data_IF_746637038170
#
_entry.id   IF_746637038170
#
_cell.length_a   1.000
_cell.length_b   1.000
_cell.length_c   1.000
_cell.angle_alpha   90.00
_cell.angle_beta   90.00
_cell.angle_gamma   90.00
#
_symmetry.space_group_name_H-M   'P 1'
#
loop_
_entity.id
_entity.type
_entity.pdbx_description
1 polymer ?
#
# COMPACT_ATOMS: atom_id res chain seq x y z
N UNK A 1 20.90 35.88 -34.80
CA UNK A 1 21.14 36.72 -33.55
C UNK A 1 20.05 36.55 -33.25
N UNK A 2 18.54 36.59 -33.43
CA UNK A 2 17.15 36.41 -32.53
C UNK A 2 16.51 35.84 -32.17
N UNK A 3 16.83 34.12 -32.65
CA UNK A 3 16.89 32.76 -32.12
C UNK A 3 17.15 32.45 -30.92
N UNK A 4 18.36 32.97 -30.58
CA UNK A 4 19.11 32.52 -29.20
C UNK A 4 18.39 33.18 -27.80
N UNK A 5 18.10 34.33 -28.04
CA UNK A 5 16.97 35.34 -27.11
C UNK A 5 16.31 34.23 -26.69
N UNK A 6 15.45 34.00 -27.36
CA UNK A 6 14.29 33.09 -27.60
C UNK A 6 13.97 32.05 -26.84
N UNK A 7 14.96 31.30 -27.49
CA UNK A 7 15.35 30.20 -27.23
C UNK A 7 15.79 29.86 -25.38
N UNK A 8 16.71 30.80 -24.89
CA UNK A 8 17.39 31.12 -23.64
C UNK A 8 16.47 31.30 -22.85
N UNK A 9 15.20 32.41 -23.09
CA UNK A 9 13.91 32.69 -22.12
C UNK A 9 13.15 31.28 -22.01
N UNK A 10 12.93 30.58 -23.20
CA UNK A 10 11.88 29.48 -23.06
C UNK A 10 12.51 28.60 -21.92
N UNK A 11 13.80 28.60 -22.20
CA UNK A 11 14.49 27.63 -20.84
C UNK A 11 14.84 27.94 -20.16
N UNK A 12 14.98 29.08 -19.47
CA UNK A 12 14.58 29.47 -18.18
C UNK A 12 13.59 29.28 -17.29
N UNK A 13 12.31 29.58 -18.13
CA UNK A 13 10.62 29.28 -18.00
C UNK A 13 10.75 27.81 -17.76
N UNK A 14 11.32 26.97 -18.52
CA UNK A 14 11.27 25.47 -18.29
C UNK A 14 11.72 25.01 -17.02
N UNK A 15 12.41 26.01 -16.22
CA UNK A 15 13.31 25.62 -15.38
C UNK A 15 12.52 25.83 -13.70
N UNK A 16 11.85 27.23 -14.15
CA UNK A 16 10.78 27.71 -13.09
C UNK A 16 9.71 26.32 -12.88
N UNK A 17 9.23 26.05 -14.09
CA UNK A 17 7.77 25.29 -14.31
C UNK A 17 7.92 23.88 -13.79
N UNK A 18 9.77 23.48 -13.65
CA UNK A 18 10.15 21.96 -13.19
C UNK A 18 9.98 21.94 -11.89
N UNK A 19 10.50 23.45 -11.46
CA UNK A 19 10.67 23.05 -9.59
C UNK A 19 8.86 23.44 -9.23
N UNK A 20 8.46 24.30 -9.82
CA UNK A 20 6.68 24.40 -9.29
C UNK A 20 6.23 22.82 -9.78
N UNK A 21 6.35 22.20 -10.77
CA UNK A 21 5.78 20.88 -10.75
C UNK A 21 5.88 20.25 -9.95
N UNK A 22 8.02 19.95 -9.44
CA UNK A 22 7.72 18.85 -8.48
C UNK A 22 7.43 19.02 -7.04
N UNK A 23 7.34 20.45 -6.73
CA UNK A 23 7.15 20.71 -5.74
C UNK A 23 5.41 20.96 -5.09
N UNK A 24 4.77 21.17 -6.01
CA UNK A 24 3.13 20.96 -6.17
C UNK A 24 3.16 19.85 -5.93
N UNK A 25 3.13 18.84 -6.82
CA UNK A 25 3.10 17.19 -7.29
C UNK A 25 3.44 16.56 -6.20
N UNK A 26 4.41 17.52 -4.96
CA UNK A 26 4.95 17.03 -4.12
C UNK A 26 3.84 16.61 -2.97
N UNK A 27 3.54 18.34 -2.61
CA UNK A 27 2.48 18.70 -1.87
C UNK A 27 1.04 17.91 -2.04
N UNK A 28 0.57 17.82 -3.16
CA UNK A 28 -0.44 17.46 -3.62
C UNK A 28 -0.64 15.88 -3.18
N UNK A 29 0.79 15.14 -3.37
CA UNK A 29 0.23 13.65 -2.73
C UNK A 29 0.35 14.23 -1.55
N UNK A 30 0.70 14.26 -0.88
CA UNK A 30 0.55 14.35 0.90
C UNK A 30 -0.89 14.82 0.94
N UNK A 31 -1.20 16.31 0.63
CA UNK A 31 -2.51 16.90 0.73
C UNK A 31 -3.86 16.11 0.16
N UNK A 32 -3.63 15.49 -0.39
CA UNK A 32 -4.96 14.50 -1.17
C UNK A 32 -4.84 13.06 -1.00
N UNK A 33 -3.84 12.35 -0.91
CA UNK A 33 -4.14 11.21 0.06
C UNK A 33 -4.45 11.42 1.44
N UNK A 34 -4.36 12.19 2.12
CA UNK A 34 -4.83 12.68 3.40
C UNK A 34 -6.25 12.97 3.50
N UNK A 35 -6.98 13.24 2.44
CA UNK A 35 -8.37 13.36 2.21
C UNK A 35 -8.40 15.23 2.79
N UNK A 36 -7.70 15.93 2.44
CA UNK A 36 -7.73 17.66 2.77
C UNK A 36 -8.89 17.91 1.80
N UNK A 37 -9.24 18.68 2.34
CA UNK A 37 -10.50 19.78 1.48
C UNK A 37 -9.82 21.04 0.99
N UNK A 38 -9.42 21.61 0.10
CA UNK A 38 -8.61 22.43 -0.36
C UNK A 38 -8.98 22.65 -1.85
N UNK A 39 -8.56 24.49 -1.87
CA UNK A 39 -8.99 25.06 -3.63
C UNK A 39 -7.45 24.38 -4.82
N UNK A 40 -7.81 23.27 -5.50
CA UNK A 40 -6.78 23.12 -6.29
C UNK A 40 -6.02 24.24 -7.10
N UNK A 41 -6.89 24.63 -7.80
CA UNK A 41 -6.47 25.91 -8.87
C UNK A 41 -6.28 26.91 -7.97
N UNK A 42 -6.13 27.40 -7.01
CA UNK A 42 -5.60 28.56 -6.07
C UNK A 42 -4.05 28.33 -5.49
N UNK A 43 -4.32 27.20 -4.74
CA UNK A 43 -2.62 26.26 -4.64
C UNK A 43 -1.83 26.10 -5.98
N UNK A 44 -2.41 25.86 -6.86
CA UNK A 44 -1.08 26.01 -8.04
C UNK A 44 -1.15 27.13 -8.87
N UNK A 45 -1.67 28.06 -9.11
CA UNK A 45 -1.73 29.65 -9.18
C UNK A 45 -0.80 30.25 -8.23
N UNK A 46 -1.32 30.07 -6.71
CA UNK A 46 -0.03 31.03 -5.92
C UNK A 46 1.28 30.08 -5.83
N UNK A 47 1.00 29.07 -6.12
CA UNK A 47 2.63 28.24 -6.56
C UNK A 47 3.36 28.78 -7.78
N UNK A 48 2.73 28.57 -8.48
CA UNK A 48 3.45 29.12 -9.46
C UNK A 48 3.67 30.66 -9.68
N UNK A 49 2.76 31.69 -9.27
CA UNK A 49 3.55 33.00 -9.15
C UNK A 49 4.65 33.34 -8.07
N UNK A 50 4.63 31.67 -6.71
CA UNK A 50 5.89 32.06 -5.92
C UNK A 50 6.62 31.87 -6.66
N UNK A 51 7.22 30.73 -7.64
CA UNK A 51 7.97 30.34 -8.79
C UNK A 51 8.39 31.13 -9.34
N UNK A 52 8.05 31.86 -10.07
CA UNK A 52 8.46 33.31 -11.07
C UNK A 52 8.80 34.48 -10.18
N UNK A 53 7.98 34.51 -8.65
CA UNK A 53 9.04 35.54 -8.25
C UNK A 53 9.92 35.55 -7.46
N UNK A 54 10.15 34.29 -7.13
CA UNK A 54 11.52 33.84 -6.72
C UNK A 54 12.81 33.99 -7.24
N UNK A 55 12.30 33.18 -8.26
CA UNK A 55 13.50 32.84 -9.34
C UNK A 55 13.61 34.88 -9.79
N UNK A 56 12.85 35.40 -10.11
CA UNK A 56 13.17 36.72 -10.88
C UNK A 56 14.11 37.36 -8.76
N UNK A 57 13.43 37.67 -8.18
CA UNK A 57 14.02 37.99 -7.01
C UNK A 57 15.29 37.47 -6.02
N UNK A 58 15.58 36.53 -6.65
CA UNK A 58 17.30 35.93 -6.32
C UNK A 58 18.08 36.08 -7.06
N UNK A 59 17.53 36.16 -8.90
CA UNK A 59 18.47 36.70 -9.10
C UNK A 59 19.19 38.14 -9.27
N UNK A 60 18.20 38.82 -8.67
CA UNK A 60 18.26 39.98 -8.38
C UNK A 60 19.28 40.48 -7.37
N UNK A 61 18.77 39.73 -6.31
CA UNK A 61 19.44 39.69 -5.25
C UNK A 61 20.63 39.15 -5.00
N UNK A 62 21.41 38.37 -6.31
CA UNK A 62 22.84 37.90 -7.03
C UNK A 62 23.69 38.99 -7.10
N UNK A 63 23.04 40.07 -7.69
CA UNK A 63 24.26 40.90 -8.04
C UNK A 63 24.06 41.79 -6.92
N UNK A 64 24.23 41.43 -5.53
CA UNK A 64 24.65 42.54 -4.33
C UNK A 64 25.63 41.34 -3.36
N UNK A 65 26.42 41.89 -2.54
CA UNK A 65 27.58 40.90 -1.67
C UNK A 65 26.11 40.73 -0.44
N UNK A 66 26.28 39.37 0.00
CA UNK A 66 25.52 39.09 0.72
C UNK A 66 23.95 39.02 0.55
N UNK A 67 23.25 39.74 -0.75
CA UNK A 67 21.89 39.50 -1.16
C UNK A 67 21.16 38.16 -0.66
N UNK A 68 21.64 37.30 -0.51
CA UNK A 68 20.79 35.92 -0.59
C UNK A 68 20.07 35.97 0.73
N UNK A 69 21.22 36.32 2.02
CA UNK A 69 20.72 36.54 3.49
C UNK A 69 19.91 37.16 3.95
N UNK A 70 19.81 38.52 3.01
CA UNK A 70 19.23 39.84 3.44
C UNK A 70 17.53 39.21 2.44
N UNK A 71 17.85 38.60 1.66
CA UNK A 71 16.28 38.19 1.22
C UNK A 71 15.67 36.90 1.64
N UNK A 72 16.37 35.79 2.14
CA UNK A 72 16.44 35.09 3.42
C UNK A 72 15.15 35.52 4.27
N UNK A 73 16.09 36.95 4.96
CA UNK A 73 15.33 37.10 6.64
C UNK A 73 14.10 37.84 5.97
N UNK A 74 14.34 38.58 4.77
CA UNK A 74 13.00 39.44 4.53
C UNK A 74 11.67 38.77 4.13
N UNK A 75 12.12 37.16 4.09
CA UNK A 75 11.17 36.41 3.17
C UNK A 75 10.63 35.93 4.80
N UNK A 76 11.56 35.25 5.49
CA UNK A 76 11.09 34.75 7.21
C UNK A 76 10.39 35.88 7.59
N UNK A 77 10.54 37.12 7.46
CA UNK A 77 10.04 37.84 8.47
C UNK A 77 8.76 38.30 7.89
N UNK A 78 8.54 38.09 6.75
CA UNK A 78 7.14 38.33 6.02
C UNK A 78 6.29 37.25 6.47
N UNK A 79 6.62 36.02 6.16
CA UNK A 79 6.07 34.71 7.02
C UNK A 79 5.23 34.88 8.53
N UNK A 80 6.63 35.61 9.10
CA UNK A 80 5.94 36.02 10.56
C UNK A 80 5.00 37.19 10.66
N UNK A 81 5.42 38.23 9.87
CA UNK A 81 4.00 38.78 10.05
C UNK A 81 2.98 38.37 9.48
N UNK A 82 2.92 37.43 8.56
CA UNK A 82 1.77 37.48 8.17
C UNK A 82 0.80 35.98 9.08
N UNK A 83 2.05 35.32 9.66
CA UNK A 83 1.16 34.12 10.56
C UNK A 83 0.83 35.34 12.17
N UNK A 84 1.44 36.00 12.25
CA UNK A 84 0.94 36.70 13.21
C UNK A 84 -0.65 37.45 12.93
N UNK A 85 -0.88 38.07 11.47
CA UNK A 85 -1.78 38.68 11.06
C UNK A 85 -3.08 37.78 11.30
N UNK A 86 -2.93 36.33 10.53
CA UNK A 86 -3.95 35.25 10.18
C UNK A 86 -3.95 34.32 11.33
N UNK A 87 -3.62 34.50 12.41
CA UNK A 87 -3.45 33.68 13.76
C UNK A 87 -4.30 32.49 13.70
N UNK A 88 -5.51 32.95 13.56
CA UNK A 88 -6.58 32.18 14.48
C UNK A 88 -7.53 31.25 12.89
N UNK A 89 -7.55 31.67 11.75
CA UNK A 89 -7.23 31.35 10.75
C UNK A 89 -6.31 30.04 10.15
N UNK A 90 -4.68 30.40 10.70
CA UNK A 90 -3.62 29.17 10.25
C UNK A 90 -3.93 28.58 11.38
N UNK A 91 -4.26 28.73 12.31
CA UNK A 91 -4.42 27.89 13.53
C UNK A 91 -5.74 26.30 13.38
N UNK A 92 -6.83 27.00 12.86
CA UNK A 92 -7.91 26.17 12.87
C UNK A 92 -7.88 25.40 11.59
N UNK A 93 -6.46 26.06 10.58
CA UNK A 93 -6.18 24.93 9.05
C UNK A 93 -5.09 24.08 10.13
N UNK A 94 -4.10 24.38 10.30
CA UNK A 94 -3.47 23.70 11.30
C UNK A 94 -3.47 22.07 12.48
N UNK A 95 -4.67 23.04 12.74
CA UNK A 95 -5.52 21.92 13.74
C UNK A 95 -6.69 20.59 12.73
N UNK A 96 -6.83 21.37 11.61
CA UNK A 96 -7.55 20.75 10.98
C UNK A 96 -6.86 19.49 10.34
N UNK A 97 -5.75 19.88 9.48
CA UNK A 97 -4.41 18.98 8.71
C UNK A 97 -4.19 18.00 9.60
N UNK A 98 -3.58 18.31 10.97
CA UNK A 98 -3.32 16.94 11.53
C UNK A 98 -4.67 16.16 11.71
N UNK A 99 -5.50 16.90 11.72
CA UNK A 99 -7.02 15.93 12.80
C UNK A 99 -7.35 14.68 11.38
N UNK A 100 -7.00 15.75 10.55
CA UNK A 100 -7.40 14.70 9.34
C UNK A 100 -6.25 14.00 8.90
N UNK A 101 -5.23 14.05 9.12
CA UNK A 101 -4.04 13.31 9.53
C UNK A 101 -4.42 12.24 10.03
N UNK A 102 -4.46 12.73 11.73
CA UNK A 102 -4.78 11.95 12.78
C UNK A 102 -5.71 10.98 12.56
N UNK A 103 -7.28 11.41 12.16
CA UNK A 103 -8.22 10.18 11.61
C UNK A 103 -8.18 9.29 10.61
N UNK A 104 -7.01 9.78 9.91
CA UNK A 104 -6.58 8.51 8.42
C UNK A 104 -5.48 8.04 9.45
N UNK A 105 -4.71 8.43 9.77
CA UNK A 105 -4.01 7.70 10.92
C UNK A 105 -4.56 6.09 11.51
N UNK A 106 -5.25 7.19 12.20
CA UNK A 106 -5.79 6.21 13.51
C UNK A 106 -7.01 4.98 13.32
N UNK A 107 -7.44 5.62 11.91
CA UNK A 107 -8.14 4.37 10.63
C UNK A 107 -7.28 2.96 10.37
N UNK A 108 -5.81 4.05 9.71
CA UNK A 108 -4.95 2.99 8.95
C UNK A 108 -4.50 2.04 10.80
N UNK A 109 -4.19 2.77 11.82
CA UNK A 109 -3.69 1.78 12.78
C UNK A 109 -4.66 1.47 13.75
N UNK A 110 -6.03 1.56 13.50
CA UNK A 110 -6.81 0.96 14.32
C UNK A 110 -6.83 1.26 15.96
N UNK A 111 -5.91 2.66 16.12
CA UNK A 111 -5.49 2.83 17.43
C UNK A 111 -6.64 4.05 17.81
N UNK A 112 -7.14 4.12 18.97
CA UNK A 112 -7.31 5.59 19.22
C UNK A 112 -6.83 6.92 20.06
N UNK A 113 -6.69 7.51 19.36
CA UNK A 113 -5.70 8.93 20.25
C UNK A 113 -7.22 9.85 19.76
N UNK A 114 -6.47 10.98 20.81
CA UNK A 114 -7.37 11.98 21.24
C UNK A 114 -7.02 13.09 19.88
N UNK A 115 -8.05 13.63 19.39
CA UNK A 115 -7.76 14.59 18.16
C UNK A 115 -7.29 15.83 18.94
N UNK A 116 -6.62 16.69 18.05
CA UNK A 116 -6.85 18.36 19.02
C UNK A 116 -8.02 18.84 18.84
N UNK A 117 -8.35 19.43 19.85
CA UNK A 117 -9.53 20.39 20.16
C UNK A 117 -9.47 21.60 19.60
N UNK A 118 -11.11 21.47 18.93
CA UNK A 118 -11.64 22.63 17.74
C UNK A 118 -12.08 24.00 18.87
N UNK A 119 -12.13 23.70 20.57
CA UNK A 119 -12.38 24.64 21.44
C UNK A 119 -11.74 25.78 21.08
N UNK A 120 -12.08 26.65 21.01
CA UNK A 120 -11.27 27.84 20.45
C UNK A 120 -11.77 28.83 19.17
N UNK A 121 -12.23 28.01 18.29
CA UNK A 121 -12.90 28.53 16.36
C UNK A 121 -14.15 28.93 16.43
N UNK A 122 -15.06 28.82 17.81
CA UNK A 122 -16.24 28.53 17.63
C UNK A 122 -16.50 29.98 16.72
N UNK A 123 -15.27 30.77 17.13
CA UNK A 123 -16.05 32.71 16.64
C UNK A 123 -15.16 32.73 15.14
N UNK A 124 -14.86 31.87 14.42
CA UNK A 124 -13.82 31.89 13.21
C UNK A 124 -14.89 31.26 11.65
N UNK A 125 -15.61 32.56 11.59
CA UNK A 125 -16.38 32.09 9.85
C UNK A 125 -16.24 31.51 8.80
N UNK A 126 -14.29 31.57 9.06
CA UNK A 126 -14.11 31.08 7.57
C UNK A 126 -13.94 29.53 7.47
N UNK A 127 -14.04 29.20 6.15
CA UNK A 127 -14.44 28.15 5.68
C UNK A 127 -13.09 27.05 6.34
N UNK A 128 -13.52 25.55 6.41
CA UNK A 128 -12.73 24.84 6.65
C UNK A 128 -11.48 24.77 4.70
N UNK A 129 -11.87 24.73 4.08
CA UNK A 129 -11.09 24.64 2.97
C UNK A 129 -10.39 26.00 2.22
N UNK A 130 -10.84 26.80 3.20
CA UNK A 130 -10.06 28.46 2.98
C UNK A 130 -8.90 28.07 3.91
N UNK A 131 -8.89 27.69 5.22
CA UNK A 131 -7.93 27.69 6.59
C UNK A 131 -7.13 26.49 5.94
N UNK A 132 -7.32 25.61 5.74
CA UNK A 132 -6.61 24.50 5.16
C UNK A 132 -5.81 24.97 3.65
N UNK A 133 -6.59 25.72 2.26
CA UNK A 133 -5.53 26.17 1.57
C UNK A 133 -4.69 27.37 1.96
N UNK A 134 -5.08 27.89 2.64
CA UNK A 134 -4.13 28.80 3.00
C UNK A 134 -2.67 28.56 3.87
N UNK A 135 -2.92 27.52 5.07
CA UNK A 135 -1.75 26.81 5.68
C UNK A 135 -0.48 26.22 4.24
N UNK A 136 -1.59 25.28 3.61
CA UNK A 136 -0.58 24.55 2.08
C UNK A 136 -0.10 26.00 1.31
N UNK A 137 -0.30 26.69 0.96
CA UNK A 137 -0.48 28.30 -0.29
C UNK A 137 1.15 28.36 0.69
N UNK A 138 1.38 29.07 2.16
CA UNK A 138 2.03 29.54 3.13
C UNK A 138 3.25 28.53 3.05
N UNK A 139 3.20 27.03 2.91
CA UNK A 139 3.69 26.08 2.98
C UNK A 139 4.63 26.06 1.85
N UNK A 140 4.19 25.82 0.85
CA UNK A 140 4.17 25.53 -0.84
C UNK A 140 5.16 27.06 -0.84
N UNK A 141 5.02 28.29 -0.65
CA UNK A 141 5.91 29.81 -1.17
C UNK A 141 7.32 29.47 -0.37
N UNK A 142 6.88 29.02 1.07
CA UNK A 142 8.07 29.24 1.62
C UNK A 142 8.89 27.66 0.89
N UNK A 143 8.37 26.85 0.72
CA UNK A 143 9.46 25.69 0.33
C UNK A 143 10.16 26.34 -1.02
N UNK A 144 8.97 26.82 -2.10
CA UNK A 144 9.51 27.22 -3.19
C UNK A 144 11.18 28.51 -2.88
N UNK A 145 10.97 29.61 -1.73
CA UNK A 145 11.62 30.09 -1.42
C UNK A 145 13.41 29.57 -0.76
N UNK A 146 13.24 28.16 -0.49
CA UNK A 146 14.20 27.54 -0.05
C UNK A 146 14.70 26.84 -1.07
N UNK A 147 14.05 26.35 -1.79
CA UNK A 147 14.75 25.26 -3.32
C UNK A 147 15.13 26.50 -3.84
N UNK A 148 14.31 27.62 -3.88
CA UNK A 148 14.46 28.27 -5.52
C UNK A 148 16.66 29.21 -4.43
N UNK A 149 16.50 29.12 -3.64
CA UNK A 149 17.55 30.06 -3.07
C UNK A 149 18.99 28.57 -3.45
N UNK A 150 18.62 28.01 -2.97
CA UNK A 150 19.82 26.90 -2.90
C UNK A 150 19.83 25.92 -4.35
N UNK A 151 18.93 25.90 -5.32
CA UNK A 151 19.00 25.19 -6.16
C UNK A 151 19.45 25.93 -7.81
N UNK A 152 19.00 27.24 -7.83
CA UNK A 152 19.57 27.84 -9.00
C UNK A 152 21.18 28.23 -9.09
N UNK A 153 22.18 28.16 -7.91
CA UNK A 153 23.53 28.55 -7.87
C UNK A 153 24.16 27.16 -7.87
N UNK A 154 23.79 26.25 -6.19
CA UNK A 154 25.00 25.66 -6.27
C UNK A 154 24.72 23.75 -6.55
N UNK A 155 23.04 23.98 -7.60
CA UNK A 155 22.61 22.90 -7.73
C UNK A 155 22.83 21.71 -6.69
N UNK A 156 21.73 22.08 -5.50
CA UNK A 156 22.34 21.13 -4.40
C UNK A 156 20.60 20.14 -4.65
N UNK A 157 20.45 18.94 -5.52
CA UNK A 157 19.43 18.71 -5.47
C UNK A 157 18.78 17.94 -4.41
N UNK A 158 19.75 17.55 -3.69
CA UNK A 158 19.94 17.42 -2.24
C UNK A 158 19.02 17.85 -1.38
N UNK A 159 18.52 19.35 -1.30
CA UNK A 159 17.83 20.03 -0.98
C UNK A 159 16.23 19.86 -1.39
N UNK A 160 16.40 20.23 -2.75
CA UNK A 160 15.18 19.68 -3.61
C UNK A 160 14.43 18.32 -2.68
N UNK A 161 15.47 17.38 -2.82
CA UNK A 161 14.57 16.43 -2.46
C UNK A 161 14.61 15.46 -1.37
N UNK A 162 14.86 16.89 -0.21
CA UNK A 162 15.01 16.03 1.30
C UNK A 162 13.36 17.03 1.95
N UNK A 163 13.52 18.58 0.88
CA UNK A 163 12.34 19.14 1.36
C UNK A 163 10.87 18.43 0.56
N UNK A 164 11.47 17.86 -0.73
CA UNK A 164 10.13 17.20 -1.22
C UNK A 164 9.35 15.58 -0.81
N UNK A 165 10.46 14.74 -0.75
CA UNK A 165 10.42 13.46 -0.59
C UNK A 165 9.49 13.50 1.05
N UNK A 166 9.83 14.67 2.18
CA UNK A 166 9.16 14.31 3.65
C UNK A 166 7.01 13.86 3.08
N UNK A 167 6.78 14.92 2.09
CA UNK A 167 5.29 14.77 1.47
C UNK A 167 4.94 13.45 0.58
N UNK A 168 5.89 12.94 0.45
CA UNK A 168 5.73 11.51 -0.37
C UNK A 168 5.21 10.82 0.39
N UNK A 169 6.28 10.62 1.32
CA UNK A 169 6.10 9.86 2.52
C UNK A 169 5.23 9.82 3.37
N UNK A 170 4.86 10.71 4.00
CA UNK A 170 3.43 11.07 4.15
C UNK A 170 2.37 10.46 4.03
N UNK A 171 1.90 10.45 2.63
CA UNK A 171 0.86 8.91 2.55
C UNK A 171 0.96 7.67 3.11
N UNK A 172 2.33 7.18 3.01
CA UNK A 172 2.37 5.61 3.51
C UNK A 172 2.50 5.69 5.25
N UNK A 173 2.71 6.89 5.93
CA UNK A 173 2.50 6.51 7.39
C UNK A 173 1.06 6.50 7.94
N UNK A 174 -0.15 6.74 6.81
CA UNK A 174 -1.28 6.51 6.38
C UNK A 174 -1.89 5.30 5.96
N UNK A 175 -0.82 4.93 5.46
CA UNK A 175 -1.60 3.28 4.70
C UNK A 175 -1.99 3.45 3.31
N UNK A 176 -1.69 5.14 2.64
CA UNK A 176 -2.36 5.69 1.51
C UNK A 176 -1.03 5.61 0.56
N UNK A 177 -1.27 5.29 -0.88
CA UNK A 177 -0.62 5.73 -1.69
C UNK A 177 -1.05 7.40 -2.32
N UNK A 178 -0.12 8.46 -2.52
CA UNK A 178 -0.49 9.20 -3.44
C UNK A 178 -0.95 9.31 -4.86
N UNK A 179 -2.10 10.42 -5.40
CA UNK A 179 -2.28 9.82 -6.32
C UNK A 179 -1.24 9.98 -7.37
N UNK A 180 -1.75 8.68 -8.55
CA UNK A 180 -1.34 8.15 -9.07
C UNK A 180 -0.60 9.63 -10.60
N UNK A 181 -0.85 10.59 -10.35
CA UNK A 181 -0.51 11.85 -11.38
C UNK A 181 0.32 12.31 -10.90
N UNK A 182 0.35 12.41 -9.76
CA UNK A 182 0.85 13.23 -8.13
C UNK A 182 2.53 12.56 -8.41
N UNK A 183 2.20 11.37 -8.01
CA UNK A 183 3.41 10.54 -7.81
C UNK A 183 4.27 10.24 -8.97
N UNK A 184 3.76 10.23 -9.98
CA UNK A 184 4.26 10.39 -11.42
C UNK A 184 5.03 11.33 -11.62
N UNK A 185 4.36 12.44 -11.79
CA UNK A 185 4.44 13.72 -11.75
C UNK A 185 5.92 14.40 -10.97
N UNK A 186 5.85 13.90 -9.46
CA UNK A 186 7.03 14.26 -8.77
C UNK A 186 7.95 13.13 -9.16
N UNK A 187 7.59 12.00 -9.79
CA UNK A 187 8.97 11.34 -10.10
C UNK A 187 9.96 11.79 -10.94
N UNK A 188 9.78 11.97 -12.10
CA UNK A 188 9.64 13.16 -13.38
C UNK A 188 10.19 13.99 -12.79
N UNK A 189 9.79 14.65 -12.37
CA UNK A 189 10.08 16.52 -12.30
C UNK A 189 11.70 16.25 -11.08
N UNK A 190 11.50 15.37 -9.96
CA UNK A 190 12.77 14.71 -9.42
C UNK A 190 14.00 14.16 -10.00
N UNK A 191 13.68 13.50 -11.59
CA UNK A 191 14.83 12.58 -12.02
C UNK A 191 14.97 13.38 -13.02
N UNK A 192 14.35 14.52 -13.74
CA UNK A 192 14.88 15.71 -14.25
C UNK A 192 15.68 16.97 -13.15
N UNK A 193 15.29 16.99 -11.82
CA UNK A 193 16.23 17.90 -11.37
C UNK A 193 17.38 17.54 -10.73
N UNK A 194 17.69 16.13 -10.35
CA UNK A 194 18.84 15.05 -10.23
C UNK A 194 19.48 14.87 -11.60
N UNK A 195 18.88 14.69 -12.64
CA UNK A 195 19.62 14.34 -14.42
C UNK A 195 20.44 16.07 -14.33
N UNK A 196 19.90 17.11 -14.00
CA UNK A 196 20.45 18.72 -14.34
C UNK A 196 21.72 18.95 -13.74
N UNK A 197 21.99 17.83 -12.69
CA UNK A 197 23.00 18.04 -11.28
C UNK A 197 24.60 17.32 -11.86
N UNK A 198 24.42 15.96 -12.71
CA UNK A 198 25.33 15.30 -12.82
C UNK A 198 25.88 15.98 -14.15
N UNK A 199 25.72 17.03 -15.58
CA UNK A 199 26.49 17.18 -15.94
C UNK A 199 27.11 18.28 -15.33
N UNK A 200 28.59 18.01 -15.19
CA UNK A 200 29.55 18.83 -14.51
C UNK A 200 30.12 19.36 -15.20
N UNK A 201 30.73 19.64 -15.89
CA UNK A 201 32.09 19.41 -16.70
C UNK A 201 31.85 20.32 -18.06
N UNK A 202 32.43 21.47 -18.20
CA UNK A 202 32.49 22.39 -19.71
C UNK A 202 31.64 23.58 -20.03
N UNK A 203 32.12 24.92 -19.58
CA UNK A 203 31.59 25.98 -19.97
C UNK A 203 30.60 26.39 -21.38
N UNK A 204 30.31 25.49 -21.95
CA UNK A 204 29.41 25.09 -23.19
C UNK A 204 28.66 24.20 -22.69
N UNK A 205 28.01 24.14 -22.00
CA UNK A 205 26.46 23.20 -21.42
C UNK A 205 25.00 24.15 -20.73
N UNK A 206 25.31 25.67 -20.88
CA UNK A 206 24.07 25.58 -20.84
C UNK A 206 22.67 25.21 -21.74
N UNK A 207 22.69 25.62 -22.50
CA UNK A 207 21.90 24.78 -23.80
C UNK A 207 22.01 23.45 -24.14
N UNK A 208 22.71 22.70 -23.46
CA UNK A 208 22.54 21.55 -23.38
C UNK A 208 22.16 20.30 -22.39
N UNK A 209 22.19 21.58 -20.90
CA UNK A 209 21.32 21.02 -19.84
C UNK A 209 20.16 21.38 -19.98
N UNK A 210 19.47 22.42 -20.48
CA UNK A 210 18.15 22.90 -21.00
C UNK A 210 17.95 22.24 -22.44
N UNK A 211 18.09 21.66 -23.26
CA UNK A 211 17.76 20.68 -23.93
C UNK A 211 17.40 19.30 -23.72
N UNK A 212 18.04 18.52 -22.48
CA UNK A 212 18.19 17.40 -21.41
C UNK A 212 16.30 18.00 -21.26
N UNK A 213 16.57 18.87 -20.29
CA UNK A 213 15.38 18.90 -19.57
C UNK A 213 13.96 19.59 -20.44
N UNK A 214 13.98 19.51 -21.53
CA UNK A 214 13.15 19.63 -22.69
C UNK A 214 12.95 18.01 -23.02
N UNK A 215 13.81 17.60 -22.99
CA UNK A 215 13.49 16.01 -23.52
C UNK A 215 12.82 14.88 -22.30
N UNK A 216 13.11 15.36 -21.21
CA UNK A 216 13.03 15.03 -20.12
C UNK A 216 11.31 15.29 -19.49
N UNK A 217 10.98 16.43 -19.71
CA UNK A 217 9.58 16.81 -20.02
C UNK A 217 9.25 16.18 -21.09
N UNK A 218 9.59 16.27 -22.00
CA UNK A 218 8.94 15.09 -23.21
C UNK A 218 8.90 13.49 -22.95
N UNK A 219 9.38 13.13 -22.12
CA UNK A 219 9.64 11.80 -21.67
C UNK A 219 8.78 11.60 -20.58
N UNK A 220 8.64 12.69 -19.60
CA UNK A 220 7.72 12.60 -18.76
C UNK A 220 6.12 12.37 -19.02
N UNK A 221 5.63 13.61 -20.18
CA UNK A 221 4.88 13.42 -20.55
C UNK A 221 4.51 11.88 -21.70
N UNK A 222 5.29 11.58 -22.24
CA UNK A 222 4.90 10.32 -22.91
C UNK A 222 5.17 9.43 -22.07
N UNK A 223 5.79 9.10 -21.06
CA UNK A 223 5.73 7.88 -20.18
C UNK A 223 4.44 8.23 -18.93
N UNK A 224 3.79 9.38 -18.62
CA UNK A 224 3.15 9.87 -18.49
C UNK A 224 1.48 9.13 -18.99
N UNK A 225 1.70 9.02 -20.34
CA UNK A 225 0.71 8.66 -21.50
C UNK A 225 0.98 7.06 -21.59
N UNK A 226 2.00 6.62 -21.50
CA UNK A 226 2.18 5.09 -21.90
C UNK A 226 1.63 4.36 -20.46
N UNK A 227 1.98 5.36 -19.07
CA UNK A 227 1.46 4.80 -18.07
C UNK A 227 -0.05 4.68 -17.67
N UNK A 228 -0.85 5.90 -18.27
CA UNK A 228 -2.41 5.79 -18.54
C UNK A 228 -2.33 4.94 -19.30
N UNK A 229 -2.05 4.32 -20.33
CA UNK A 229 -2.65 3.43 -21.40
C UNK A 229 -2.33 2.03 -20.78
N UNK A 230 -1.35 1.73 -19.87
CA UNK A 230 -0.95 0.42 -19.50
C UNK A 230 -1.59 0.25 -17.99
N UNK A 231 -1.83 0.85 -17.10
CA UNK A 231 -2.37 1.03 -16.34
C UNK A 231 -3.40 1.78 -15.83
N UNK A 232 -4.41 1.53 -16.79
CA UNK A 232 -5.79 2.80 -16.13
C UNK A 232 -6.32 3.08 -15.16
N UNK A 233 -6.98 3.72 -14.62
CA UNK A 233 -7.25 3.78 -13.26
C UNK A 233 -8.63 2.63 -12.83
N UNK A 234 -8.94 2.19 -13.53
CA UNK A 234 -10.00 0.99 -13.10
C UNK A 234 -8.98 -0.05 -13.24
N UNK A 235 -7.79 -0.35 -13.42
CA UNK A 235 -7.17 -1.12 -13.44
C UNK A 235 -6.35 -0.99 -11.75
N UNK A 236 -5.66 0.13 -11.25
CA UNK A 236 -5.68 0.01 -10.30
C UNK A 236 -6.96 0.05 -9.07
N UNK A 237 -8.07 0.41 -9.19
CA UNK A 237 -8.72 0.35 -8.39
C UNK A 237 -9.68 -1.40 -8.59
N UNK A 238 -9.32 -1.96 -9.62
CA UNK A 238 -9.74 -3.53 -9.54
C UNK A 238 -8.56 -4.03 -8.94
N UNK A 239 -7.44 -3.49 -8.34
CA UNK A 239 -6.44 -4.32 -7.56
C UNK A 239 -6.36 -3.60 -6.34
N UNK A 240 -7.45 -3.13 -5.75
CA UNK A 240 -8.29 -2.52 -4.30
C UNK A 240 -7.89 -3.53 -3.07
N UNK A 241 -8.35 -5.00 -3.92
CA UNK A 241 -8.38 -5.92 -3.01
C UNK A 241 -7.21 -6.84 -2.66
N UNK A 242 -6.01 -6.40 -3.68
CA UNK A 242 -4.32 -6.26 -3.04
C UNK A 242 -4.15 -5.31 -2.09
N UNK A 243 -4.42 -4.22 -2.46
CA UNK A 243 -4.45 -3.16 -1.27
C UNK A 243 -5.31 -3.23 0.22
N UNK A 244 -6.47 -4.07 0.18
CA UNK A 244 -6.91 -4.55 1.83
C UNK A 244 -5.87 -5.65 2.00
N UNK A 245 -5.39 -6.64 1.71
CA UNK A 245 -4.09 -7.48 1.99
C UNK A 245 -2.47 -6.98 1.96
N UNK A 246 -2.46 -6.02 1.86
CA UNK A 246 -1.13 -5.09 2.20
C UNK A 246 -2.04 -4.31 3.62
N UNK A 247 -2.89 -4.04 3.65
CA UNK A 247 -3.45 -3.36 4.65
C UNK A 247 -3.61 -4.56 6.10
N UNK A 248 -4.28 -5.69 5.71
CA UNK A 248 -4.28 -6.89 6.56
C UNK A 248 -2.91 -6.73 6.67
N UNK A 249 -2.24 -7.20 5.72
CA UNK A 249 0.04 -7.23 6.35
C UNK A 249 0.26 -6.45 7.60
N UNK A 250 -0.27 -5.22 6.80
CA UNK A 250 0.51 -3.84 7.73
C UNK A 250 0.22 -4.39 9.51
N UNK A 251 -1.25 -3.94 9.56
CA UNK A 251 -1.93 -4.60 10.64
C UNK A 251 -1.27 -5.61 10.76
N UNK A 252 -1.24 -7.09 10.84
CA UNK A 252 -0.48 -8.34 11.76
C UNK A 252 0.90 -7.69 12.11
N UNK A 253 1.96 -7.12 10.84
CA UNK A 253 3.12 -6.72 11.56
C UNK A 253 3.67 -6.00 12.66
N UNK A 254 2.24 -5.16 12.88
CA UNK A 254 1.98 -4.11 14.01
C UNK A 254 1.84 -5.20 15.70
N UNK A 255 1.43 -6.35 15.31
CA UNK A 255 1.10 -7.43 16.51
C UNK A 255 2.15 -8.52 16.75
N UNK A 256 3.25 -8.28 15.63
CA UNK A 256 4.59 -9.53 15.83
C UNK A 256 5.32 -9.01 16.42
N UNK A 257 6.38 -10.53 16.98
CA UNK A 257 7.68 -10.17 17.58
C UNK A 257 8.93 -9.46 16.49
N UNK A 258 9.70 -8.97 16.85
CA UNK A 258 10.98 -8.27 16.52
C UNK A 258 11.71 -10.04 15.14
N UNK A 259 11.73 -11.06 16.00
CA UNK A 259 11.94 -12.22 15.84
C UNK A 259 11.15 -12.86 14.41
N UNK A 260 10.05 -12.66 14.50
CA UNK A 260 9.41 -13.29 13.93
C UNK A 260 8.88 -12.49 12.41
N UNK A 261 9.53 -11.09 12.69
CA UNK A 261 9.40 -9.99 11.67
C UNK A 261 10.54 -10.57 10.54
N UNK A 262 11.83 -10.45 11.25
CA UNK A 262 13.44 -10.98 10.67
C UNK A 262 13.24 -11.90 10.43
N UNK A 263 12.33 -13.26 10.36
CA UNK A 263 11.85 -14.32 9.94
C UNK A 263 11.23 -14.51 8.68
N UNK A 264 9.90 -13.74 8.89
CA UNK A 264 9.19 -13.71 8.05
C UNK A 264 10.07 -12.50 6.58
N UNK A 265 11.07 -11.30 6.98
CA UNK A 265 11.57 -11.21 6.18
C UNK A 265 12.48 -11.87 5.39
N UNK A 266 13.03 -12.97 5.69
CA UNK A 266 14.73 -13.34 6.00
C UNK A 266 14.06 -14.47 4.55
N UNK A 267 12.97 -15.22 5.23
CA UNK A 267 12.23 -16.48 4.17
C UNK A 267 11.02 -16.04 3.12
N UNK A 268 10.60 -14.71 2.95
CA UNK A 268 10.39 -14.12 1.91
C UNK A 268 11.55 -13.72 0.89
N UNK A 269 12.45 -13.78 1.20
CA UNK A 269 13.52 -13.08 -0.16
C UNK A 269 14.13 -14.00 0.10
N UNK A 270 14.47 -15.09 0.89
CA UNK A 270 15.48 -15.83 0.46
C UNK A 270 15.01 -17.25 -0.09
N UNK A 271 13.45 -17.69 0.18
CA UNK A 271 13.12 -18.88 -0.85
C UNK A 271 13.05 -20.07 -0.01
N UNK A 272 12.06 -19.97 1.15
CA UNK A 272 11.38 -21.76 0.76
C UNK A 272 9.83 -21.64 0.86
N UNK A 273 9.14 -21.44 -0.01
CA UNK A 273 8.03 -21.28 -0.62
C UNK A 273 7.55 -22.80 -0.95
N UNK A 274 6.06 -22.62 -0.33
CA UNK A 274 5.23 -24.36 -1.09
C UNK A 274 5.27 -23.66 -2.83
N UNK A 275 6.12 -24.90 -2.94
CA UNK A 275 5.66 -24.47 -4.91
C UNK A 275 4.62 -25.48 -5.65
N UNK A 276 3.48 -25.28 -4.64
CA UNK A 276 2.25 -25.80 -5.31
C UNK A 276 2.12 -26.48 -6.09
N UNK A 277 2.68 -28.16 -6.39
CA UNK A 277 2.26 -28.85 -7.13
C UNK A 277 3.52 -29.10 -7.62
N UNK A 278 4.42 -28.32 -8.04
CA UNK A 278 5.87 -28.62 -8.92
C UNK A 278 6.59 -29.79 -7.73
N UNK A 279 7.45 -30.88 -8.49
CA UNK A 279 8.16 -31.67 -7.88
C UNK A 279 9.26 -31.69 -8.28
N UNK A 280 10.42 -31.90 -7.23
CA UNK A 280 11.93 -31.72 -7.89
C UNK A 280 12.48 -30.59 -8.06
N UNK A 281 11.93 -29.49 -7.43
CA UNK A 281 12.79 -28.28 -6.75
C UNK A 281 13.54 -28.30 -6.18
N UNK A 282 13.39 -29.00 -5.11
CA UNK A 282 14.29 -29.79 -3.94
C UNK A 282 14.54 -31.37 -4.01
N UNK A 283 15.86 -31.83 -3.29
CA UNK A 283 15.80 -32.89 -3.84
C UNK A 283 15.34 -33.96 -2.14
N UNK A 284 15.03 -33.00 -1.39
CA UNK A 284 15.00 -33.43 0.35
C UNK A 284 14.68 -32.52 0.59
N UNK A 285 13.29 -33.22 1.84
CA UNK A 285 12.69 -32.50 2.49
C UNK A 285 13.67 -31.90 3.70
N UNK A 286 13.76 -30.97 3.71
CA UNK A 286 15.03 -30.50 5.20
C UNK A 286 14.07 -29.82 6.29
N UNK A 287 14.63 -30.71 7.47
CA UNK A 287 13.79 -30.05 8.71
C UNK A 287 14.79 -29.07 9.35
N UNK A 288 14.94 -27.65 8.88
CA UNK A 288 15.66 -27.08 9.81
C UNK A 288 15.86 -26.79 10.95
N UNK A 289 14.58 -26.94 11.72
CA UNK A 289 13.99 -26.68 13.11
C UNK A 289 13.65 -25.51 12.92
N UNK A 290 13.70 -24.73 11.66
CA UNK A 290 13.39 -23.38 12.01
C UNK A 290 11.61 -23.16 11.88
N UNK A 291 11.23 -22.04 13.02
CA UNK A 291 9.30 -21.90 12.88
C UNK A 291 9.46 -21.48 11.90
N UNK A 292 8.09 -21.95 10.72
CA UNK A 292 7.94 -21.64 9.23
C UNK A 292 6.15 -21.08 9.44
N UNK A 293 5.23 -21.14 10.17
CA UNK A 293 3.79 -21.12 10.86
C UNK A 293 4.37 -21.21 12.34
N UNK A 294 3.17 -19.99 12.87
CA UNK A 294 2.59 -20.49 14.39
C UNK A 294 1.14 -20.53 13.63
N UNK A 295 0.43 -21.00 15.09
CA UNK A 295 -0.81 -21.57 15.21
C UNK A 295 -1.19 -21.55 16.57
N UNK A 296 -2.09 -20.55 17.09
CA UNK A 296 -3.24 -20.21 18.03
C UNK A 296 -4.48 -20.35 18.39
N UNK A 297 -4.82 -21.15 19.03
CA UNK A 297 -6.24 -21.19 19.69
C UNK A 297 -6.86 -22.93 20.00
N UNK A 298 -7.66 -23.20 20.03
CA UNK A 298 -8.36 -23.95 20.64
C UNK A 298 -8.28 -25.95 20.12
N UNK A 299 -6.49 -25.88 19.77
CA UNK A 299 -6.49 -27.33 18.68
C UNK A 299 -6.46 -28.18 19.81
N UNK A 300 -7.29 -29.41 19.38
CA UNK A 300 -7.03 -31.15 20.01
C UNK A 300 -5.31 -30.96 19.36
N UNK A 301 -4.83 -30.77 20.59
CA UNK A 301 -3.20 -31.58 20.84
C UNK A 301 -2.98 -33.30 20.89
N UNK A 302 -4.20 -33.86 21.36
CA UNK A 302 -3.78 -35.29 21.07
C UNK A 302 -3.45 -36.50 19.61
N UNK A 303 -4.68 -35.31 18.75
CA UNK A 303 -4.57 -36.47 17.69
C UNK A 303 -3.62 -35.80 16.41
N UNK A 304 -3.30 -34.64 16.12
CA UNK A 304 -2.32 -33.71 15.38
C UNK A 304 -3.44 -33.08 14.80
N UNK A 305 -3.03 -32.20 13.70
CA UNK A 305 -3.86 -30.77 13.40
C UNK A 305 -2.86 -31.22 11.48
N UNK A 306 -3.91 -31.44 10.66
CA UNK A 306 -3.55 -31.69 9.43
C UNK A 306 -3.48 -30.18 8.92
N UNK A 307 -2.89 -29.79 7.98
CA UNK A 307 -2.84 -28.59 7.28
C UNK A 307 -2.49 -28.68 5.42
N UNK A 308 -3.87 -28.01 5.19
CA UNK A 308 -3.96 -28.25 3.93
C UNK A 308 -3.22 -26.59 3.02
N UNK A 309 -2.59 -27.19 2.50
CA UNK A 309 -2.13 -25.66 1.28
C UNK A 309 -2.67 -25.94 0.24
N UNK A 310 -2.14 -27.17 -0.61
CA UNK A 310 -2.36 -27.38 -1.79
C UNK A 310 -3.37 -28.44 -2.08
N UNK A 311 -4.35 -28.80 -3.79
CA UNK A 311 -4.33 -30.00 -3.97
C UNK A 311 -4.11 -29.61 -5.64
N UNK A 312 -4.07 -30.79 -5.89
CA UNK A 312 -4.01 -31.54 -7.52
C UNK A 312 -4.31 -32.53 -7.68
N UNK A 313 -6.00 -32.25 -8.67
CA UNK A 313 -6.42 -33.72 -9.24
C UNK A 313 -5.24 -34.58 -10.49
N UNK A 314 -4.28 -33.82 -11.70
CA UNK A 314 -3.33 -34.59 -12.45
C UNK A 314 -2.31 -34.30 -11.96
N UNK A 315 -1.10 -34.91 -12.73
CA UNK A 315 -0.08 -34.83 -12.59
C UNK A 315 0.53 -35.40 -13.94
N UNK A 316 1.47 -33.89 -14.63
CA UNK A 316 2.05 -33.89 -15.97
C UNK A 316 3.25 -33.42 -15.66
N UNK A 317 3.97 -33.10 -16.54
CA UNK A 317 5.26 -32.13 -16.19
C UNK A 317 5.71 -31.57 -15.25
N UNK A 318 5.97 -32.40 -14.37
CA UNK A 318 6.48 -32.42 -12.98
C UNK A 318 5.89 -32.13 -12.34
N UNK A 319 4.53 -31.64 -12.15
CA UNK A 319 3.70 -31.06 -11.29
C UNK A 319 2.17 -31.24 -11.48
N UNK A 320 1.78 -31.49 -9.32
CA UNK A 320 0.59 -31.64 -9.48
C UNK A 320 -0.32 -30.26 -10.03
N UNK A 321 -1.25 -30.68 -10.65
CA UNK A 321 -2.27 -29.62 -11.37
C UNK A 321 -3.80 -29.54 -11.08
N UNK A 322 -4.57 -28.49 -11.64
CA UNK A 322 -6.04 -28.70 -11.20
C UNK A 322 -6.44 -29.36 -12.37
N UNK A 323 -6.90 -29.88 -13.13
CA UNK A 323 -8.14 -30.17 -14.13
C UNK A 323 -8.61 -29.25 -14.51
N UNK A 324 -8.46 -28.69 -15.68
CA UNK A 324 -9.43 -27.47 -16.26
C UNK A 324 -10.22 -28.00 -17.93
N UNK A 325 -10.75 -29.41 -18.25
CA UNK A 325 -11.48 -30.03 -19.04
C UNK A 325 -13.05 -29.07 -18.73
N UNK A 326 -13.55 -28.92 -19.27
CA UNK A 326 -14.97 -28.27 -19.19
C UNK A 326 -16.17 -29.51 -18.80
N UNK A 327 -15.86 -30.62 -18.96
CA UNK A 327 -16.58 -31.74 -18.33
C UNK A 327 -16.12 -32.36 -16.68
N UNK A 328 -15.46 -32.03 -16.66
CA UNK A 328 -14.52 -31.93 -15.03
C UNK A 328 -14.70 -31.00 -14.42
N UNK A 329 -14.66 -30.18 -15.25
CA UNK A 329 -15.59 -28.30 -14.03
C UNK A 329 -17.09 -28.83 -14.54
N UNK A 330 -17.83 -29.31 -14.92
CA UNK A 330 -19.81 -29.16 -14.75
C UNK A 330 -19.50 -30.85 -13.86
N UNK A 331 -19.05 -31.52 -14.08
CA UNK A 331 -19.42 -32.67 -13.01
C UNK A 331 -18.80 -32.36 -11.54
N UNK A 332 -17.87 -31.44 -10.87
CA UNK A 332 -17.16 -31.01 -9.89
C UNK A 332 -18.59 -30.06 -9.79
N UNK A 333 -18.88 -29.14 -10.90
CA UNK A 333 -19.94 -28.20 -10.37
C UNK A 333 -21.32 -28.93 -9.53
N UNK A 334 -21.67 -30.20 -10.75
CA UNK A 334 -22.46 -30.69 -10.02
C UNK A 334 -22.16 -31.08 -9.16
N UNK A 335 -21.56 -31.80 -8.19
CA UNK A 335 -20.97 -32.63 -7.39
C UNK A 335 -20.79 -31.32 -5.74
N UNK A 336 -20.48 -30.17 -6.29
CA UNK A 336 -20.64 -28.96 -5.29
C UNK A 336 -22.12 -28.53 -4.72
N UNK A 337 -22.85 -28.50 -5.84
CA UNK A 337 -24.24 -28.07 -5.60
C UNK A 337 -25.09 -29.07 -4.60
N UNK A 338 -24.57 -30.49 -5.00
CA UNK A 338 -24.90 -31.54 -3.59
C UNK A 338 -24.15 -31.40 -2.42
N UNK A 339 -23.33 -30.82 -2.08
CA UNK A 339 -22.11 -30.65 -1.32
C UNK A 339 -21.43 -32.05 -0.96
N UNK A 340 -21.21 -32.66 -2.51
CA UNK A 340 -20.26 -33.82 -2.51
C UNK A 340 -18.94 -33.85 -3.06
N UNK A 341 -18.64 -32.74 -3.15
CA UNK A 341 -17.61 -32.26 -3.70
C UNK A 341 -16.29 -33.00 -3.07
N UNK A 342 -15.15 -33.02 -2.54
CA UNK A 342 -14.12 -33.57 -2.10
C UNK A 342 -13.86 -32.51 -0.93
N UNK A 343 -14.23 -31.40 -1.42
CA UNK A 343 -14.23 -30.10 -0.06
C UNK A 343 -15.52 -29.95 0.46
N UNK A 344 -16.60 -30.50 0.35
CA UNK A 344 -17.41 -29.90 0.73
C UNK A 344 -18.46 -31.58 1.80
N UNK A 345 -18.13 -32.92 1.06
CA UNK A 345 -18.15 -33.96 1.54
C UNK A 345 -18.56 -34.38 3.14
N UNK A 346 -17.44 -33.44 3.75
CA UNK A 346 -18.02 -33.43 4.89
C UNK A 346 -19.10 -33.02 5.87
N UNK A 347 -19.86 -32.00 4.85
CA UNK A 347 -20.94 -30.77 5.49
C UNK A 347 -21.61 -32.39 4.93
N UNK A 348 -21.66 -32.88 3.85
CA UNK A 348 -23.08 -34.15 3.67
C UNK A 348 -22.77 -35.39 4.66
N UNK A 349 -21.63 -35.42 5.38
CA UNK A 349 -21.06 -36.76 6.52
C UNK A 349 -21.60 -36.23 8.02
N UNK A 350 -21.91 -34.48 8.12
CA UNK A 350 -22.45 -33.80 8.98
C UNK A 350 -24.04 -34.11 9.05
N UNK A 351 -24.61 -33.81 7.67
CA UNK A 351 -26.31 -33.76 7.98
C UNK A 351 -26.43 -35.07 7.82
N UNK A 352 -25.88 -36.36 7.32
CA UNK A 352 -25.89 -37.76 7.17
C UNK A 352 -25.83 -38.00 8.73
N UNK A 353 -25.29 -37.74 9.70
CA UNK A 353 -25.51 -38.10 11.00
C UNK A 353 -26.89 -37.69 11.84
N UNK A 354 -27.10 -36.78 11.22
CA UNK A 354 -28.29 -35.97 11.88
C UNK A 354 -28.69 -35.81 13.11
N UNK A 355 -29.63 -35.54 13.44
CA UNK A 355 -29.94 -35.21 15.14
C UNK A 355 -30.13 -36.32 16.15
N UNK A 356 -29.99 -37.91 15.39
CA UNK A 356 -30.95 -38.84 16.28
C UNK A 356 -29.33 -40.14 16.03
N UNK A 357 -28.40 -39.70 15.99
CA UNK A 357 -27.30 -40.58 16.60
C UNK A 357 -26.31 -39.56 17.70
N UNK A 358 -27.13 -39.59 19.04
CA UNK A 358 -26.27 -38.82 20.34
C UNK A 358 -24.76 -39.59 20.21
N UNK A 359 -23.93 -39.34 19.67
CA UNK A 359 -22.46 -39.49 20.51
C UNK A 359 -22.32 -39.75 21.82
N UNK A 360 -23.17 -38.95 22.39
CA UNK A 360 -23.12 -38.72 24.35
C UNK A 360 -22.56 -37.17 23.96
N UNK A 361 -22.30 -36.58 22.92
CA UNK A 361 -21.35 -35.29 23.14
C UNK A 361 -22.10 -34.07 22.93
N UNK A 362 -23.04 -33.44 22.93
CA UNK A 362 -23.63 -31.88 23.03
C UNK A 362 -22.52 -31.14 21.61
N UNK A 363 -21.47 -30.96 22.05
CA UNK A 363 -20.35 -30.31 21.67
C UNK A 363 -19.23 -30.66 20.17
N UNK A 364 -20.16 -31.74 19.60
CA UNK A 364 -19.49 -32.27 18.94
C UNK A 364 -19.49 -31.08 16.93
N UNK A 365 -20.72 -30.36 17.50
CA UNK A 365 -20.71 -29.03 16.24
C UNK A 365 -20.07 -27.42 17.01
N UNK A 366 -19.40 -27.92 17.92
CA UNK A 366 -18.96 -26.41 18.64
C UNK A 366 -17.77 -25.99 17.78
N UNK A 367 -17.84 -24.95 17.18
CA UNK A 367 -16.34 -24.19 16.94
C UNK A 367 -15.58 -23.52 17.43
N UNK A 368 -14.45 -23.60 17.36
CA UNK A 368 -13.46 -22.90 17.86
C UNK A 368 -12.68 -21.87 16.76
N UNK A 369 -11.88 -20.83 17.04
CA UNK A 369 -11.32 -19.95 16.07
C UNK A 369 -9.09 -20.28 16.10
N UNK A 370 -8.75 -20.49 15.15
CA UNK A 370 -7.35 -20.39 14.85
C UNK A 370 -6.96 -19.33 14.61
N UNK A 371 -5.96 -18.88 14.81
CA UNK A 371 -5.27 -17.65 14.29
C UNK A 371 -3.85 -18.45 13.95
N UNK A 372 -3.72 -18.63 12.60
CA UNK A 372 -2.52 -18.46 12.24
C UNK A 372 -1.59 -17.57 11.46
N UNK A 373 -0.35 -17.78 11.95
CA UNK A 373 0.96 -16.62 11.50
C UNK A 373 1.64 -17.41 10.61
N UNK A 374 1.93 -16.89 9.07
CA UNK A 374 2.00 -17.54 8.10
C UNK A 374 3.80 -16.66 8.15
N UNK A 375 4.82 -17.11 8.71
CA UNK A 375 6.29 -16.96 8.22
C UNK A 375 6.75 -17.33 7.21
N UNK A 376 6.81 -18.52 6.55
CA UNK A 376 7.87 -18.26 5.63
C UNK A 376 7.31 -19.01 3.93
N UNK A 377 5.93 -18.82 3.99
CA UNK A 377 5.02 -19.50 2.98
C UNK A 377 4.75 -18.28 2.02
N UNK A 378 5.18 -16.93 2.13
CA UNK A 378 5.12 -15.99 1.67
C UNK A 378 3.62 -15.13 1.34
N UNK A 379 2.85 -14.12 0.63
CA UNK A 379 1.94 -13.74 0.81
C UNK A 379 1.01 -14.41 -0.21
N UNK A 380 -0.20 -14.19 0.35
CA UNK A 380 -1.12 -15.49 -0.82
C UNK A 380 -1.05 -16.75 -0.95
N UNK A 381 -0.03 -17.42 -0.04
CA UNK A 381 -0.01 -18.94 0.11
C UNK A 381 -0.38 -19.51 1.24
N UNK A 382 -1.98 -19.32 1.80
CA UNK A 382 -2.41 -19.95 2.93
C UNK A 382 -2.26 -21.53 2.82
N UNK A 383 -2.60 -21.72 4.47
CA UNK A 383 -2.08 -22.92 4.89
C UNK A 383 -3.59 -23.19 5.60
N UNK A 384 -4.59 -23.81 5.48
CA UNK A 384 -5.98 -24.11 6.10
C UNK A 384 -5.67 -25.63 7.00
N UNK A 385 -6.17 -25.05 8.25
CA UNK A 385 -6.83 -26.73 9.40
C UNK A 385 -7.51 -27.57 8.04
N UNK A 386 -7.28 -28.99 8.10
CA UNK A 386 -7.63 -29.48 7.14
C UNK A 386 -8.69 -30.63 8.44
N UNK A 387 -9.85 -30.61 8.47
CA UNK A 387 -10.79 -30.98 8.84
C UNK A 387 -12.66 -30.50 8.15
N UNK A 388 -13.13 -31.41 8.45
CA UNK A 388 -14.76 -31.21 8.24
C UNK A 388 -15.45 -29.73 8.31
N UNK A 389 -14.96 -28.94 8.22
CA UNK A 389 -15.64 -27.86 8.89
C UNK A 389 -15.89 -26.30 7.91
N UNK A 390 -14.84 -26.28 7.20
CA UNK A 390 -14.56 -24.91 6.61
C UNK A 390 -14.44 -25.37 5.01
N UNK A 391 -15.76 -24.51 4.36
CA UNK A 391 -15.83 -24.34 3.03
C UNK A 391 -14.16 -24.02 2.39
N UNK A 392 -13.38 -24.53 2.08
CA UNK A 392 -12.16 -24.27 1.25
C UNK A 392 -12.88 -23.72 -0.08
N UNK A 393 -12.41 -22.23 -0.13
CA UNK A 393 -12.10 -21.78 -1.28
C UNK A 393 -11.08 -22.38 -2.37
N UNK A 394 -10.90 -23.22 -3.05
CA UNK A 394 -9.94 -23.45 -3.88
C UNK A 394 -9.51 -22.57 -4.95
N UNK A 395 -8.49 -21.97 -5.60
CA UNK A 395 -8.51 -21.23 -7.16
C UNK A 395 -6.78 -21.85 -7.61
N UNK A 396 -6.96 -22.59 -8.34
CA UNK A 396 -6.27 -23.35 -8.94
C UNK A 396 -5.14 -24.39 -8.35
N UNK A 397 -5.85 -24.64 -7.05
CA UNK A 397 -5.19 -25.86 -6.46
C UNK A 397 -5.18 -25.52 -5.12
N UNK A 398 -4.57 -23.73 -4.84
CA UNK A 398 -4.17 -23.44 -3.76
C UNK A 398 -5.60 -22.63 -2.46
N UNK A 399 -5.39 -23.19 -1.39
CA UNK A 399 -5.91 -22.95 -0.22
C UNK A 399 -6.01 -21.39 -0.33
N UNK A 400 -7.39 -20.88 -0.25
CA UNK A 400 -7.93 -19.38 0.06
C UNK A 400 -8.10 -19.06 1.57
N UNK A 401 -7.66 -18.27 2.10
CA UNK A 401 -8.83 -17.93 3.60
C UNK A 401 -9.55 -16.40 3.23
N UNK A 402 -11.00 -16.42 3.32
CA UNK A 402 -12.07 -15.70 3.88
C UNK A 402 -11.17 -14.31 3.91
N UNK A 403 -10.24 -14.56 4.76
CA UNK A 403 -9.60 -13.07 5.49
C UNK A 403 -8.24 -13.25 4.56
N UNK A 404 -7.79 -12.03 3.45
CA UNK A 404 -6.17 -12.18 3.11
C UNK A 404 -5.21 -11.87 3.85
N UNK A 405 -4.06 -12.05 4.38
CA UNK A 405 -3.04 -11.61 5.38
C UNK A 405 -2.04 -12.25 4.86
N UNK A 406 -1.03 -11.88 6.03
CA UNK A 406 0.31 -12.97 6.60
C UNK A 406 -0.51 -13.66 7.69
N UNK A 407 -1.50 -13.19 8.56
CA UNK A 407 -1.71 -13.65 9.97
C UNK A 407 -3.25 -12.92 9.25
N UNK A 408 -4.26 -14.69 10.05
CA UNK A 408 -5.24 -15.05 9.64
C UNK A 408 -5.68 -15.69 10.66
N UNK A 409 -7.18 -15.68 10.67
CA UNK A 409 -7.99 -16.15 11.06
C UNK A 409 -9.07 -17.47 10.90
N UNK A 410 -9.22 -18.49 10.74
CA UNK A 410 -10.06 -19.79 10.39
C UNK A 410 -10.93 -20.61 11.64
N UNK A 411 -12.14 -20.41 11.19
CA UNK A 411 -12.75 -21.94 12.09
C UNK A 411 -12.77 -22.85 11.69
N UNK A 412 -12.77 -23.97 12.88
CA UNK A 412 -12.74 -25.54 13.08
C UNK A 412 -13.53 -26.26 13.79
N UNK A 413 -13.94 -27.42 13.57
CA UNK A 413 -14.49 -27.93 15.17
C UNK A 413 -13.91 -29.06 16.03
N UNK A 414 -13.08 -28.82 16.95
CA UNK A 414 -12.46 -29.59 17.69
C UNK A 414 -12.15 -30.98 18.43
N UNK A 415 -13.83 -30.80 17.90
CA UNK A 415 -13.99 -32.40 18.23
C UNK A 415 -14.63 -33.03 17.44
N UNK A 416 -15.03 -32.77 16.49
CA UNK A 416 -16.16 -33.54 15.07
C UNK A 416 -14.65 -34.99 15.05
N UNK A 417 -13.56 -34.12 14.40
CA UNK A 417 -12.93 -36.01 14.25
C UNK A 417 -12.93 -36.85 15.13
N UNK A 418 -12.49 -36.57 16.55
CA UNK A 418 -12.88 -37.82 17.56
C UNK A 418 -14.32 -38.74 17.36
N UNK A 419 -15.35 -37.59 17.57
CA UNK A 419 -16.40 -38.49 17.46
C UNK A 419 -16.53 -39.11 16.18
N UNK A 420 -16.39 -38.47 14.69
CA UNK A 420 -16.89 -39.64 13.68
C UNK A 420 -15.31 -40.63 13.61
N UNK A 421 -14.40 -40.87 14.31
CA UNK A 421 -13.29 -41.63 14.10
C UNK A 421 -14.24 -42.75 15.56
N UNK A 422 -14.37 -42.52 16.26
CA UNK A 422 -15.11 -43.41 17.46
C UNK A 422 -16.12 -44.22 16.88
N UNK A 423 -17.02 -42.99 16.26
CA UNK A 423 -18.34 -43.66 15.88
C UNK A 423 -17.96 -44.55 14.58
N UNK A 424 -17.54 -43.86 13.86
CA UNK A 424 -16.91 -45.27 12.93
C UNK A 424 -16.14 -46.62 13.55
N UNK A 425 -15.30 -46.35 14.73
CA UNK A 425 -14.81 -47.82 14.84
C UNK A 425 -15.29 -48.58 15.70
N UNK A 426 -16.93 -47.67 16.19
CA UNK A 426 -17.64 -48.28 16.62
C UNK A 426 -19.00 -49.22 16.12
N UNK A 427 -18.63 -49.17 14.89
CA UNK A 427 -19.81 -49.64 13.50
C UNK A 427 -20.91 -48.85 13.81
N UNK A 428 -20.83 -47.68 14.28
CA UNK A 428 -22.51 -46.90 14.17
C UNK A 428 -22.48 -46.20 13.12
N UNK A 429 -22.56 -47.18 12.10
CA UNK A 429 -22.75 -46.41 10.78
C UNK A 429 -24.16 -46.68 10.19
N UNK A 430 -24.73 -45.76 10.17
CA UNK A 430 -25.67 -45.35 8.90
C UNK A 430 -24.67 -44.67 7.53
N UNK A 431 -23.63 -45.10 7.20
CA UNK A 431 -23.11 -44.64 5.47
C UNK A 431 -24.02 -45.46 4.48
N UNK A 432 -25.42 -45.09 4.33
CA UNK A 432 -26.26 -45.41 3.39
C UNK A 432 -27.45 -44.70 3.36
N UNK A 433 -28.44 -44.60 2.63
CA UNK A 433 -28.08 -45.37 1.02
C UNK A 433 -27.09 -44.38 -0.11
N UNK A 434 -26.35 -45.59 -0.12
CA UNK A 434 -25.83 -45.27 -1.71
C UNK A 434 -25.69 -44.22 -2.75
N UNK A 435 -24.57 -43.43 -2.25
CA UNK A 435 -23.47 -42.97 -2.89
C UNK A 435 -22.32 -42.54 -2.82
N UNK A 436 -21.31 -43.49 -2.76
CA UNK A 436 -20.91 -44.12 -4.52
C UNK A 436 -20.18 -45.53 -4.38
N UNK A 437 -21.11 -46.16 -4.71
CA UNK A 437 -20.98 -47.43 -5.76
C UNK A 437 -22.18 -48.20 -5.94
#
# INVERSE_FOLDING_TARGET
MKNSKISNFILEISQVLLVFLGMYSAVMCGALSIGLTLSRGVLALVSLLAAFLFYGLFTVLETFHHGKLYGMLGITLFFVVTILKFRTVLQKGIVTIINTYLKEFMNYTQTTRTLLSGKGFQNETADVGYCTTLVLCLLSVYLIAVISTCFYRKRRSSVYVAVTILFVIIPFTVGKIGYFSNVITYIFATVAVVGTRFLRFDTTEKRMRQKLSLILAGVGVIAGMISFLVVPPERYESNQNRIIGVRNTALSLTTWSTEDIMTWIREYFNGDRMDYGKVGSKNSVSRPGKTILKIKGDFNTSQGLYLKGYTGEAYDENRWHTIKDDAYLNESAALTIENLSPDGWHVSLRNQIGDKQTTGNDKLWETGKLQIKNLAFGYGNYVIPYYPTSAFSLVGGRSQSLVPGIEYETEYYPMLYNELKNGLIANHYNLAGNEYW
#
